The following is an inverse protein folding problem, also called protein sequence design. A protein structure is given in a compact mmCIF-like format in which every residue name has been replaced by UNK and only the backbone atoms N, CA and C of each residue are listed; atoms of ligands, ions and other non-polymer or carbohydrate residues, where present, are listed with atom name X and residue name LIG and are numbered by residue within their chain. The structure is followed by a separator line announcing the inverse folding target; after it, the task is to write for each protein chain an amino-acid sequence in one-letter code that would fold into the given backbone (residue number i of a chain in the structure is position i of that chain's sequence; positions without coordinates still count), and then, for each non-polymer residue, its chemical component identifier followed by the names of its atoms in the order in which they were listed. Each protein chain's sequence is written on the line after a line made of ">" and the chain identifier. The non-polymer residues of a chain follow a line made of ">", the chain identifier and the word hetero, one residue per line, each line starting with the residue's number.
data_IF_058535413525
#
_entry.id   IF_058535413525
#
_cell.length_a   1.000
_cell.length_b   1.000
_cell.length_c   1.000
_cell.angle_alpha   90.00
_cell.angle_beta   90.00
_cell.angle_gamma   90.00
#
_symmetry.space_group_name_H-M   'P 1'
#
loop_
_entity.id
_entity.type
_entity.pdbx_description
1 polymer ?
#
# COMPACT_ATOMS: atom_id res chain seq x y z
N UNK A 1 6.54 -38.63 2.82
CA UNK A 1 7.04 -37.49 1.93
C UNK A 1 6.84 -36.27 2.84
N UNK A 2 7.63 -35.99 2.81
CA UNK A 2 7.76 -34.21 3.68
C UNK A 2 7.07 -33.13 2.71
N UNK A 3 6.14 -32.55 3.40
CA UNK A 3 5.26 -31.54 2.59
C UNK A 3 6.33 -30.44 1.75
N UNK A 4 5.83 -30.17 0.74
CA UNK A 4 6.28 -29.77 -0.16
C UNK A 4 6.57 -28.25 0.80
N UNK A 5 8.04 -27.98 0.68
CA UNK A 5 8.87 -27.10 1.50
C UNK A 5 7.94 -26.10 0.53
N UNK A 6 7.78 -24.98 1.11
CA UNK A 6 6.96 -23.56 0.66
C UNK A 6 8.08 -22.94 0.14
N UNK A 7 7.83 -22.48 -1.04
CA UNK A 7 9.07 -21.41 -2.00
C UNK A 7 9.54 -20.53 -1.17
N UNK A 8 10.58 -19.93 -1.78
CA UNK A 8 11.55 -18.91 -1.05
C UNK A 8 10.75 -17.80 -1.01
N UNK A 9 11.01 -17.15 -0.16
CA UNK A 9 10.89 -15.61 0.22
C UNK A 9 11.95 -14.47 -0.50
N UNK A 10 11.65 -13.90 -1.86
CA UNK A 10 12.26 -13.18 -2.77
C UNK A 10 12.24 -11.97 -2.33
N UNK A 11 13.40 -10.94 -2.16
CA UNK A 11 13.38 -9.70 -1.30
C UNK A 11 13.69 -8.64 -2.64
N UNK A 12 13.08 -7.94 -2.90
CA UNK A 12 13.31 -6.78 -3.46
C UNK A 12 15.08 -6.08 -2.98
N UNK A 13 16.51 -5.87 -3.65
CA UNK A 13 17.47 -5.25 -3.14
C UNK A 13 17.60 -4.18 -2.41
N UNK A 14 16.60 -3.37 -2.66
CA UNK A 14 16.82 -2.18 -1.63
C UNK A 14 16.34 -2.50 0.07
N UNK A 15 17.02 -2.55 0.91
CA UNK A 15 16.92 -2.77 2.34
C UNK A 15 15.61 -1.73 3.26
N UNK A 16 14.77 -2.55 4.17
CA UNK A 16 13.98 -1.85 5.02
C UNK A 16 14.05 -2.89 6.08
N UNK A 17 13.62 -1.91 6.93
CA UNK A 17 13.47 -2.61 8.55
C UNK A 17 12.45 -3.76 8.02
N UNK A 18 11.37 -3.47 7.46
CA UNK A 18 10.48 -4.04 7.46
C UNK A 18 10.80 -5.64 6.51
N UNK A 19 11.95 -5.64 5.87
CA UNK A 19 12.22 -6.64 4.74
C UNK A 19 12.71 -7.43 5.69
N UNK A 20 14.31 -6.67 6.94
CA UNK A 20 14.36 -7.81 7.42
C UNK A 20 13.39 -8.52 8.79
N UNK A 21 12.74 -7.94 9.05
CA UNK A 21 11.80 -8.70 9.98
C UNK A 21 10.80 -9.85 8.82
N UNK A 22 10.59 -9.36 7.93
CA UNK A 22 10.19 -10.79 7.23
C UNK A 22 11.30 -11.76 6.81
N UNK A 23 12.11 -11.24 6.47
CA UNK A 23 13.26 -12.17 6.48
C UNK A 23 13.49 -13.05 7.55
N UNK A 24 13.58 -12.83 8.61
CA UNK A 24 13.82 -13.48 9.71
C UNK A 24 12.71 -14.02 10.39
N UNK A 25 11.45 -13.71 10.27
CA UNK A 25 10.13 -14.92 10.13
C UNK A 25 9.99 -16.28 9.09
N UNK A 26 10.26 -15.52 7.82
CA UNK A 26 10.54 -16.87 6.73
C UNK A 26 11.63 -17.91 7.50
N UNK A 27 12.51 -17.22 7.81
CA UNK A 27 13.79 -18.24 8.08
C UNK A 27 13.79 -19.06 9.32
N UNK A 28 12.80 -18.56 9.92
CA UNK A 28 12.21 -19.32 11.46
C UNK A 28 11.37 -20.52 11.06
N UNK A 29 10.83 -20.01 10.05
CA UNK A 29 9.30 -21.19 9.14
C UNK A 29 10.45 -22.02 8.43
N UNK A 30 11.52 -22.09 8.68
CA UNK A 30 12.53 -22.87 7.59
C UNK A 30 12.37 -22.91 6.60
N UNK A 31 11.95 -21.44 5.80
CA UNK A 31 11.96 -21.15 4.24
C UNK A 31 13.39 -20.08 4.08
N UNK A 32 13.49 -20.32 2.73
CA UNK A 32 14.62 -20.14 1.56
C UNK A 32 14.42 -18.64 1.91
N UNK A 33 15.40 -17.61 2.45
CA UNK A 33 15.00 -15.88 1.46
C UNK A 33 16.61 -15.85 0.60
N UNK A 34 16.02 -15.08 -1.02
CA UNK A 34 16.52 -14.63 -1.41
C UNK A 34 16.28 -13.32 -1.89
N UNK A 35 17.61 -12.63 -2.12
CA UNK A 35 17.83 -11.05 -2.33
C UNK A 35 17.98 -11.09 -3.50
N UNK A 36 16.68 -10.42 -4.43
CA UNK A 36 17.12 -10.12 -5.44
C UNK A 36 17.97 -9.23 -6.29
N UNK A 37 19.02 -9.43 -7.01
CA UNK A 37 19.46 -8.77 -7.94
C UNK A 37 19.36 -7.41 -7.73
N UNK A 38 19.94 -5.97 -7.97
CA UNK A 38 19.84 -5.15 -7.93
C UNK A 38 18.92 -4.55 -9.93
N UNK A 39 20.12 -5.52 -10.41
CA UNK A 39 19.80 -5.34 -12.11
C UNK A 39 19.64 -7.05 -12.23
N UNK A 40 18.52 -7.25 -13.49
CA UNK A 40 18.36 -8.59 -13.76
C UNK A 40 19.62 -9.29 -14.67
N UNK A 41 19.74 -10.31 -14.10
CA UNK A 41 20.64 -11.21 -14.74
C UNK A 41 20.05 -12.64 -15.21
N UNK A 42 20.52 -12.86 -16.54
CA UNK A 42 20.35 -13.53 -17.30
C UNK A 42 18.58 -13.63 -17.81
N UNK A 43 18.03 -14.78 -18.75
CA UNK A 43 17.11 -15.22 -19.17
C UNK A 43 15.47 -14.92 -18.88
N UNK A 44 15.05 -14.15 -17.06
CA UNK A 44 14.14 -13.65 -16.69
C UNK A 44 13.81 -14.80 -15.97
N UNK A 45 13.92 -15.84 -15.66
CA UNK A 45 13.39 -17.35 -14.98
C UNK A 45 14.17 -16.84 -13.26
N UNK A 46 13.18 -16.35 -12.58
CA UNK A 46 13.74 -16.17 -11.15
C UNK A 46 13.18 -17.08 -10.26
N UNK A 47 13.56 -17.36 -9.14
CA UNK A 47 13.47 -18.70 -8.18
C UNK A 47 12.01 -19.20 -7.78
N UNK A 48 10.79 -18.41 -8.07
CA UNK A 48 9.36 -19.01 -8.04
C UNK A 48 9.59 -18.43 -6.57
N UNK A 49 8.33 -19.11 -5.83
CA UNK A 49 8.18 -18.19 -4.73
C UNK A 49 7.25 -17.53 -4.44
N UNK A 50 7.82 -16.50 -3.17
CA UNK A 50 7.11 -15.53 -3.05
C UNK A 50 7.71 -14.24 -2.92
N UNK A 51 7.16 -12.83 -3.22
CA UNK A 51 7.67 -11.42 -3.29
C UNK A 51 7.29 -10.71 -2.27
N UNK A 52 8.80 -9.92 -1.71
CA UNK A 52 8.10 -8.88 -0.93
C UNK A 52 9.06 -7.41 -1.57
N UNK A 53 8.72 -6.74 -2.10
CA UNK A 53 9.29 -5.18 -2.40
C UNK A 53 8.75 -4.43 -3.62
N UNK A 54 8.98 -2.93 -3.67
CA UNK A 54 8.25 -2.41 -4.53
C UNK A 54 7.67 -2.37 -5.99
N UNK A 55 6.74 -1.79 -6.42
CA UNK A 55 5.78 -1.68 -7.15
C UNK A 55 6.96 -1.63 -8.78
N UNK A 56 7.69 -0.57 -8.53
CA UNK A 56 8.56 -0.85 -10.02
C UNK A 56 9.97 -1.56 -10.08
N UNK A 57 10.40 -2.08 -8.74
CA UNK A 57 10.57 -3.38 -9.28
C UNK A 57 10.10 -4.65 -9.50
N UNK A 58 9.07 -5.11 -8.92
CA UNK A 58 7.50 -5.51 -9.25
C UNK A 58 7.51 -5.85 -11.26
N UNK A 59 7.21 -4.92 -11.37
CA UNK A 59 6.57 -4.41 -13.01
C UNK A 59 8.37 -4.65 -13.71
N UNK A 60 9.29 -4.46 -13.54
CA UNK A 60 10.71 -5.23 -14.31
C UNK A 60 10.81 -6.47 -14.09
N UNK A 61 10.72 -7.14 -12.83
CA UNK A 61 11.13 -8.83 -12.61
C UNK A 61 9.45 -9.44 -11.81
N UNK A 62 8.67 -9.23 -12.06
CA UNK A 62 7.35 -9.77 -11.40
C UNK A 62 6.89 -10.54 -12.36
N UNK A 63 7.46 -10.59 -13.53
CA UNK A 63 7.33 -11.86 -14.59
C UNK A 63 7.87 -12.53 -14.65
N UNK A 64 9.12 -12.82 -14.33
CA UNK A 64 10.01 -13.65 -14.56
C UNK A 64 10.28 -14.30 -12.72
N UNK A 65 9.66 -13.80 -11.92
CA UNK A 65 9.34 -14.35 -10.94
C UNK A 65 8.32 -15.45 -10.43
N UNK A 66 7.63 -15.48 -11.75
CA UNK A 66 6.11 -16.69 -11.69
C UNK A 66 4.96 -16.35 -10.16
N UNK A 67 5.23 -14.91 -9.50
CA UNK A 67 4.10 -14.75 -8.71
C UNK A 67 2.94 -14.03 -8.87
N UNK A 68 1.58 -14.30 -8.62
CA UNK A 68 1.09 -13.69 -8.78
C UNK A 68 0.66 -12.54 -7.47
N UNK A 69 0.60 -11.01 -8.16
CA UNK A 69 0.91 -9.78 -7.58
C UNK A 69 -0.63 -9.44 -7.05
N UNK A 70 -1.15 -9.41 -5.63
CA UNK A 70 -2.69 -8.68 -5.67
C UNK A 70 -2.39 -7.31 -5.23
N UNK A 71 -2.93 -6.44 -5.95
CA UNK A 71 -3.28 -4.99 -5.60
C UNK A 71 -4.44 -4.35 -5.50
N UNK A 72 -5.22 -4.23 -4.09
CA UNK A 72 -6.65 -3.57 -4.54
C UNK A 72 -6.80 -2.28 -5.55
N UNK A 73 -8.14 -1.95 -6.06
CA UNK A 73 -8.20 -1.37 -6.72
C UNK A 73 -8.25 -0.13 -6.75
N UNK A 74 -7.30 0.70 -7.25
CA UNK A 74 -7.17 2.41 -7.08
C UNK A 74 -8.51 3.29 -6.69
N UNK A 75 -9.30 3.05 -7.29
CA UNK A 75 -10.96 3.72 -6.88
C UNK A 75 -11.72 3.04 -5.65
N UNK A 76 -11.00 1.58 -4.94
CA UNK A 76 -11.59 1.36 -4.15
C UNK A 76 -12.39 2.33 -2.48
N UNK A 77 -11.08 3.17 -2.68
CA UNK A 77 -11.52 4.16 -1.22
C UNK A 77 -12.69 4.82 -1.66
N UNK A 78 -12.46 5.71 -2.57
CA UNK A 78 -13.68 6.46 -3.44
C UNK A 78 -14.96 5.56 -3.77
N UNK A 79 -15.19 4.69 -3.97
CA UNK A 79 -16.13 3.54 -3.88
C UNK A 79 -16.83 3.18 -2.63
N UNK A 80 -16.02 3.40 -1.53
CA UNK A 80 -16.55 2.96 -0.08
C UNK A 80 -17.47 4.17 0.71
N UNK A 81 -18.64 3.20 1.28
CA UNK A 81 -19.81 3.62 1.67
C UNK A 81 -19.45 5.00 2.72
N UNK A 82 -19.52 6.33 2.91
CA UNK A 82 -19.23 7.52 3.63
C UNK A 82 -19.39 7.09 4.66
N UNK A 83 -19.98 6.08 5.42
CA UNK A 83 -20.16 5.68 7.09
C UNK A 83 -18.16 5.40 7.10
N UNK A 84 -17.85 4.95 6.22
CA UNK A 84 -16.03 4.15 6.40
C UNK A 84 -14.61 5.50 6.04
N UNK A 85 -15.26 6.30 4.90
CA UNK A 85 -14.41 7.03 4.06
C UNK A 85 -14.40 8.47 5.20
N UNK A 86 -15.88 8.78 6.22
CA UNK A 86 -16.13 9.75 6.68
C UNK A 86 -15.12 11.45 5.71
N UNK A 87 -14.86 11.09 4.69
CA UNK A 87 -14.56 12.51 3.89
C UNK A 87 -14.57 12.07 2.67
N UNK A 88 -14.96 13.21 1.85
CA UNK A 88 -14.77 12.94 -0.03
C UNK A 88 -13.75 12.54 -1.09
N UNK A 89 -13.76 11.53 -1.08
CA UNK A 89 -12.18 10.99 -1.51
C UNK A 89 -13.05 10.48 -3.41
N UNK A 90 -12.08 10.88 -4.50
CA UNK A 90 -12.26 10.94 -5.66
C UNK A 90 -11.16 10.03 -6.59
N UNK A 91 -11.27 9.18 -7.33
CA UNK A 91 -10.57 9.18 -8.11
C UNK A 91 -10.78 9.85 -9.67
N UNK A 92 -9.76 10.37 -9.94
CA UNK A 92 -9.58 11.46 -11.08
C UNK A 92 -8.27 11.99 -11.69
N UNK A 93 -7.97 12.65 -12.46
CA UNK A 93 -7.00 12.72 -13.08
C UNK A 93 -6.01 14.11 -12.68
N UNK A 94 -4.68 14.43 -13.08
CA UNK A 94 -3.73 15.21 -12.33
C UNK A 94 -4.02 16.87 -12.67
N UNK A 95 -4.70 16.98 -14.46
CA UNK A 95 -5.27 18.21 -15.26
C UNK A 95 -6.51 18.31 -14.51
N UNK A 96 -7.51 17.61 -13.67
CA UNK A 96 -8.41 18.20 -13.19
C UNK A 96 -7.76 18.48 -11.41
N UNK A 97 -7.12 17.80 -11.17
CA UNK A 97 -6.57 18.39 -10.18
C UNK A 97 -5.71 19.76 -9.36
N UNK A 98 -5.62 19.81 -10.77
CA UNK A 98 -4.69 21.22 -10.87
C UNK A 98 -5.84 22.55 -10.70
N UNK A 99 -6.89 21.87 -11.34
CA UNK A 99 -7.69 23.42 -11.28
C UNK A 99 -8.80 23.57 -10.05
N UNK A 100 -8.14 23.16 -8.84
CA UNK A 100 -8.93 22.53 -7.42
C UNK A 100 -8.71 24.69 -7.22
N UNK A 101 -9.49 25.03 -6.40
CA UNK A 101 -9.32 26.25 -5.83
C UNK A 101 -9.83 26.25 -4.30
N UNK A 102 -9.42 24.99 -3.68
CA UNK A 102 -9.11 24.93 -2.35
C UNK A 102 -7.89 23.53 -1.70
N UNK A 103 -8.17 23.49 -0.49
CA UNK A 103 -7.07 22.98 0.25
C UNK A 103 -7.67 21.50 -0.24
N UNK A 104 -6.90 20.06 -0.93
CA UNK A 104 -7.10 18.73 -0.84
C UNK A 104 -5.56 18.20 -0.39
N UNK A 105 -6.13 16.98 -0.36
CA UNK A 105 -4.72 16.03 -0.39
C UNK A 105 -5.04 15.31 -1.56
N UNK A 106 -4.04 15.47 -2.41
CA UNK A 106 -3.61 14.54 -3.62
C UNK A 106 -2.58 13.48 -3.17
N UNK A 107 -2.89 12.58 -4.28
CA UNK A 107 -1.55 11.57 -4.04
C UNK A 107 -1.83 10.70 -5.42
N UNK A 108 -0.61 10.32 -6.14
CA UNK A 108 -0.85 9.37 -7.00
C UNK A 108 -1.77 7.97 -6.25
N UNK A 109 -2.42 6.86 -7.14
CA UNK A 109 -3.60 5.85 -6.47
C UNK A 109 -2.32 4.45 -6.00
N UNK A 110 -1.44 4.62 -6.66
CA UNK A 110 -0.51 3.54 -6.38
C UNK A 110 1.04 3.46 -6.55
N UNK A 111 1.37 4.24 -7.51
CA UNK A 111 3.01 4.70 -7.68
C UNK A 111 3.22 5.53 -6.87
N UNK A 112 4.40 6.01 -6.38
CA UNK A 112 5.15 6.93 -5.82
C UNK A 112 5.70 8.05 -6.89
N UNK A 113 4.74 8.15 -8.16
CA UNK A 113 5.20 8.88 -8.77
C UNK A 113 5.53 10.98 -8.89
N UNK A 114 4.91 10.37 -7.28
CA UNK A 114 5.08 12.31 -6.94
C UNK A 114 4.58 12.02 -5.35
N UNK A 115 5.00 13.02 -4.83
CA UNK A 115 4.78 12.96 -2.85
C UNK A 115 3.10 13.16 -2.84
N UNK A 116 3.00 12.14 -1.95
CA UNK A 116 1.38 13.06 -1.39
C UNK A 116 1.17 13.63 -0.67
N UNK A 117 0.66 14.67 -0.50
CA UNK A 117 0.40 15.94 0.33
C UNK A 117 -0.70 16.72 0.27
N UNK A 118 -1.19 17.34 0.97
CA UNK A 118 -2.06 18.64 1.29
C UNK A 118 -1.42 19.66 0.32
N UNK A 119 -2.32 19.93 -0.36
CA UNK A 119 -2.14 21.33 -1.38
C UNK A 119 -3.07 22.21 -0.76
N UNK A 120 -2.74 23.48 -0.99
CA UNK A 120 -3.55 24.65 -0.51
C UNK A 120 -4.63 25.03 -1.61
N UNK A 121 -4.36 24.66 -2.78
CA UNK A 121 -4.62 24.65 -3.74
C UNK A 121 -4.27 23.94 -5.11
N UNK A 122 -4.89 23.49 -6.33
CA UNK A 122 -4.09 22.41 -7.50
C UNK A 122 -2.99 23.64 -8.07
N UNK A 123 -2.90 24.61 -7.68
CA UNK A 123 -1.21 25.02 -8.53
C UNK A 123 0.03 24.57 -7.74
N UNK A 124 -0.21 23.63 -6.52
CA UNK A 124 1.20 23.23 -6.26
C UNK A 124 1.41 21.85 -6.37
N UNK A 125 0.80 21.59 -7.45
CA UNK A 125 0.66 20.05 -7.82
C UNK A 125 1.90 20.03 -9.20
N UNK A 126 2.50 18.88 -9.01
CA UNK A 126 3.75 18.68 -10.55
C UNK A 126 3.07 19.24 -11.63
N UNK A 127 3.55 19.96 -12.64
CA UNK A 127 3.30 20.73 -14.40
C UNK A 127 3.33 19.44 -14.94
N UNK A 128 2.31 20.16 -15.69
CA UNK A 128 2.03 19.10 -17.22
C UNK A 128 3.26 18.84 -18.02
N UNK A 129 4.12 19.77 -17.98
CA UNK A 129 5.72 18.93 -18.50
C UNK A 129 6.21 18.28 -17.58
N UNK A 130 6.01 18.04 -16.46
CA UNK A 130 6.80 17.18 -15.49
C UNK A 130 5.97 15.62 -16.18
N UNK A 131 4.51 15.86 -15.39
CA UNK A 131 3.16 14.53 -15.36
C UNK A 131 2.39 14.84 -16.28
N UNK A 132 1.66 14.18 -17.14
CA UNK A 132 1.06 14.25 -18.31
C UNK A 132 -0.59 14.83 -17.57
N UNK A 133 -1.73 15.23 -18.16
CA UNK A 133 -3.01 15.55 -17.46
C UNK A 133 -3.57 14.60 -17.41
N UNK A 134 -3.49 13.59 -18.14
CA UNK A 134 -4.44 11.99 -18.30
C UNK A 134 -3.65 11.60 -16.64
N UNK A 135 -2.77 11.82 -16.06
CA UNK A 135 -1.88 10.84 -14.62
C UNK A 135 -3.05 10.38 -13.64
N UNK A 136 -3.61 9.29 -13.64
CA UNK A 136 -4.55 9.25 -12.55
C UNK A 136 -4.20 9.48 -10.97
N UNK A 137 -5.45 10.63 -10.32
CA UNK A 137 -4.84 10.62 -9.36
C UNK A 137 -5.93 10.75 -8.24
N UNK A 138 -5.66 10.33 -6.53
CA UNK A 138 -6.63 10.18 -5.89
C UNK A 138 -6.27 11.99 -5.10
N UNK A 139 -7.78 12.49 -5.29
CA UNK A 139 -8.11 13.88 -4.04
C UNK A 139 -8.99 13.63 -3.19
N UNK A 140 -8.69 14.10 -1.45
CA UNK A 140 -9.34 14.14 -0.73
C UNK A 140 -9.48 15.24 -0.14
N UNK A 141 -10.59 14.76 0.48
CA UNK A 141 -10.59 16.22 1.73
C UNK A 141 -9.94 15.92 2.59
N UNK A 142 -9.40 17.61 3.13
CA UNK A 142 -8.27 17.45 4.68
C UNK A 142 -8.76 17.00 5.86
N UNK A 143 -8.61 16.46 6.44
CA UNK A 143 -8.79 15.92 7.42
C UNK A 143 -7.44 15.98 8.79
N UNK A 144 -7.61 15.66 9.93
CA UNK A 144 -6.76 15.48 10.76
C UNK A 144 -7.19 14.37 11.78
N UNK A 145 -6.16 13.38 11.58
CA UNK A 145 -6.08 12.04 11.99
C UNK A 145 -5.50 12.60 13.40
N UNK A 146 -6.05 11.86 14.60
CA UNK A 146 -5.63 11.90 15.59
C UNK A 146 -4.41 10.66 15.76
N UNK A 147 -4.89 9.14 15.37
CA UNK A 147 -3.97 8.08 15.39
C UNK A 147 -4.60 7.22 14.11
N UNK A 148 -3.48 6.47 13.85
CA UNK A 148 -3.36 5.84 12.45
C UNK A 148 -3.10 4.61 12.90
N UNK A 149 -3.37 3.53 11.99
CA UNK A 149 -2.89 2.10 12.10
C UNK A 149 -3.14 1.47 10.92
N UNK A 150 -2.28 0.26 10.60
CA UNK A 150 -1.76 -0.26 9.79
C UNK A 150 -2.95 -1.68 9.99
N UNK A 151 -3.73 -2.29 9.32
CA UNK A 151 -3.65 -4.05 8.97
C UNK A 151 -3.81 -4.70 8.12
N UNK A 152 -2.82 -5.51 8.93
CA UNK A 152 -2.63 -6.87 7.57
C UNK A 152 -3.79 -7.43 7.84
N UNK A 153 -4.55 -8.11 6.54
CA UNK A 153 -5.59 -8.50 6.49
C UNK A 153 -5.52 -9.84 5.65
N UNK A 154 -5.82 -10.80 6.01
CA UNK A 154 -5.86 -12.33 5.30
C UNK A 154 -7.35 -12.93 5.52
N UNK A 155 -8.18 -13.33 4.27
CA UNK A 155 -9.00 -13.67 3.94
C UNK A 155 -10.64 -13.20 4.59
N UNK A 156 -10.03 -11.61 4.97
CA UNK A 156 -11.42 -11.06 5.88
C UNK A 156 -11.32 -11.33 7.08
N UNK A 157 -10.34 -11.35 7.68
CA UNK A 157 -9.71 -10.90 9.04
C UNK A 157 -8.70 -10.20 9.19
N UNK A 158 -8.20 -9.27 10.03
CA UNK A 158 -7.63 -8.68 10.60
C UNK A 158 -6.30 -9.48 11.32
N UNK A 159 -5.17 -10.17 10.80
CA UNK A 159 -3.82 -11.00 11.24
C UNK A 159 -3.20 -10.17 12.55
N UNK A 160 -3.01 -9.23 11.88
CA UNK A 160 -1.83 -8.35 12.80
C UNK A 160 -1.98 -6.76 12.93
N UNK A 161 -1.73 -6.12 13.17
CA UNK A 161 -1.34 -4.66 13.18
C UNK A 161 -0.97 -3.71 13.84
N UNK A 162 -0.32 -2.45 13.43
CA UNK A 162 -0.07 -1.42 14.55
C UNK A 162 -0.62 0.18 14.38
N UNK A 163 -0.33 0.66 15.12
CA UNK A 163 -0.48 2.12 15.18
C UNK A 163 0.99 2.41 14.42
N UNK A 164 0.94 3.66 13.62
CA UNK A 164 2.28 3.85 12.56
C UNK A 164 2.34 5.38 12.46
N UNK A 165 1.27 6.45 13.57
CA UNK A 165 1.01 7.64 13.39
C UNK A 165 0.19 8.43 14.35
N UNK A 166 0.96 9.34 15.21
CA UNK A 166 -0.40 10.22 15.90
C UNK A 166 0.18 11.30 15.47
N UNK A 167 -1.35 12.61 14.87
CA UNK A 167 -0.97 13.69 14.67
C UNK A 167 -0.37 13.99 13.31
N UNK A 168 -0.05 12.58 12.58
CA UNK A 168 1.11 12.87 10.86
C UNK A 168 2.43 12.70 11.43
N UNK A 169 2.74 12.33 12.45
CA UNK A 169 4.08 11.58 13.00
C UNK A 169 4.28 10.25 13.31
N UNK A 170 5.74 9.82 12.79
CA UNK A 170 5.61 7.99 12.81
C UNK A 170 5.80 8.24 14.26
N UNK A 171 4.78 7.19 14.71
CA UNK A 171 4.97 6.61 16.09
C UNK A 171 4.38 4.87 16.47
N UNK A 172 5.42 4.43 16.16
CA UNK A 172 5.31 2.88 16.28
C UNK A 172 4.60 2.08 16.67
N UNK A 173 3.34 1.77 17.44
CA UNK A 173 3.53 0.37 18.22
C UNK A 173 2.65 -0.50 17.96
N UNK A 174 2.56 -1.97 18.61
CA UNK A 174 1.78 -2.68 18.12
C UNK A 174 0.24 -2.69 18.49
N UNK A 175 -1.30 -3.42 17.44
CA UNK A 175 -2.07 -3.32 17.90
C UNK A 175 -2.74 -4.19 18.82
N UNK A 176 -1.59 -4.84 19.60
CA UNK A 176 -1.94 -6.18 20.43
C UNK A 176 -1.59 -5.49 21.82
N UNK A 177 -2.39 -5.53 22.70
CA UNK A 177 -2.41 -4.61 24.15
C UNK A 177 -2.55 -3.25 24.07
N UNK A 178 -2.53 -2.74 22.52
CA UNK A 178 -3.14 -1.41 22.34
C UNK A 178 -4.45 -0.50 23.27
N UNK A 179 -4.69 0.78 23.50
CA UNK A 179 -5.49 1.09 23.86
C UNK A 179 -6.96 0.74 22.79
N UNK A 180 -6.67 1.22 21.94
CA UNK A 180 -7.44 1.41 20.83
C UNK A 180 -7.64 0.17 20.18
N UNK A 181 -7.12 -0.90 20.65
CA UNK A 181 -7.37 -2.08 19.95
C UNK A 181 -8.69 -3.23 19.61
N UNK A 182 -9.49 -2.83 20.58
CA UNK A 182 -11.31 -3.17 20.65
C UNK A 182 -11.78 -1.93 19.62
N UNK A 183 -11.61 -0.61 19.88
CA UNK A 183 -12.36 0.43 18.71
C UNK A 183 -11.71 0.13 17.19
N UNK A 184 -10.36 -0.35 17.00
CA UNK A 184 -10.05 -0.43 15.58
C UNK A 184 -10.41 -1.99 15.26
N UNK A 185 -10.44 -2.90 15.84
CA UNK A 185 -11.08 -4.37 15.14
C UNK A 185 -12.58 -4.25 15.46
N UNK A 186 -13.50 -3.34 16.20
CA UNK A 186 -14.93 -3.34 15.84
C UNK A 186 -15.14 -2.90 14.52
N UNK A 187 -14.22 -1.59 14.05
CA UNK A 187 -14.47 -0.82 12.74
C UNK A 187 -13.80 -1.77 11.69
N UNK A 188 -12.73 -2.28 11.76
CA UNK A 188 -12.40 -3.08 10.70
C UNK A 188 -13.39 -4.24 10.50
N UNK A 189 -14.13 -5.13 11.37
CA UNK A 189 -14.61 -5.93 11.30
C UNK A 189 -16.25 -5.47 10.46
N UNK A 190 -16.73 -4.35 10.84
CA UNK A 190 -17.96 -3.58 10.07
C UNK A 190 -17.33 -3.27 8.53
N UNK A 191 -16.25 -3.13 8.22
CA UNK A 191 -15.99 -2.80 7.21
C UNK A 191 -15.46 -3.90 6.10
N UNK A 192 -14.98 -4.79 7.01
CA UNK A 192 -14.88 -6.32 6.16
C UNK A 192 -16.07 -6.77 6.08
N UNK A 193 -16.77 -7.18 6.80
CA UNK A 193 -17.98 -7.58 6.31
C UNK A 193 -19.05 -6.93 5.83
N UNK A 194 -19.01 -5.65 5.13
CA UNK A 194 -19.49 -4.01 4.45
C UNK A 194 -18.96 -4.52 2.85
N UNK A 195 -17.63 -4.54 3.10
CA UNK A 195 -16.82 -4.43 1.81
C UNK A 195 -15.87 -5.19 1.40
N UNK A 196 -15.19 -6.49 2.43
CA UNK A 196 -14.70 -7.66 2.28
C UNK A 196 -14.29 -8.16 1.33
N UNK A 197 -15.63 -8.32 0.43
CA UNK A 197 -15.22 -9.06 -0.70
C UNK A 197 -15.03 -8.08 -2.15
N UNK A 198 -14.69 -7.00 -1.85
CA UNK A 198 -14.55 -5.65 -2.93
C UNK A 198 -12.94 -5.44 -2.59
N UNK A 199 -12.13 -6.14 -1.95
CA UNK A 199 -10.78 -6.57 -1.55
C UNK A 199 -10.01 -7.54 -2.00
N UNK A 200 -9.10 -7.95 -2.29
CA UNK A 200 -7.79 -9.17 -2.31
C UNK A 200 -7.86 -9.76 -0.79
N UNK A 201 -7.99 -11.57 -1.19
CA UNK A 201 -7.70 -12.32 -0.38
C UNK A 201 -6.28 -11.62 0.49
N UNK A 202 -5.47 -10.89 0.66
CA UNK A 202 -4.43 -10.64 1.30
C UNK A 202 -4.20 -9.48 0.88
N UNK A 203 -4.76 -8.46 1.83
CA UNK A 203 -3.95 -6.90 1.77
C UNK A 203 -3.88 -6.10 3.00
N UNK A 204 -3.43 -4.95 2.60
CA UNK A 204 -2.92 -4.57 4.18
C UNK A 204 -4.64 -3.14 4.22
N UNK A 205 -4.90 -2.76 5.34
CA UNK A 205 -6.07 -1.83 5.18
C UNK A 205 -5.88 -0.68 6.19
N UNK A 206 -5.22 0.40 5.95
CA UNK A 206 -4.90 2.01 7.00
C UNK A 206 -6.33 2.30 7.25
N UNK A 207 -6.16 2.66 8.88
CA UNK A 207 -7.59 3.27 9.56
C UNK A 207 -6.81 4.26 10.40
N UNK A 208 -7.71 5.18 10.26
CA UNK A 208 -7.64 6.50 11.56
C UNK A 208 -8.91 6.79 12.31
N UNK A 209 -8.59 7.57 13.14
CA UNK A 209 -9.25 7.92 14.38
C UNK A 209 -9.01 9.69 13.65
N UNK A 210 -10.15 9.84 13.20
CA UNK A 210 -10.45 11.56 13.28
C UNK A 210 -9.97 12.26 14.60
N UNK A 211 -9.74 13.68 14.60
CA UNK A 211 -9.77 14.68 15.29
C UNK A 211 -10.91 15.06 14.96
N UNK A 212 -11.94 14.96 15.54
CA UNK A 212 -13.47 15.97 15.51
C UNK A 212 -13.82 17.12 16.46
N UNK A 213 -13.87 18.01 15.94
CA UNK A 213 -14.72 19.55 17.17
C UNK A 213 -16.07 19.28 17.32
N UNK A 214 -16.65 18.19 16.85
CA UNK A 214 -18.35 18.20 16.49
C UNK A 214 -18.70 17.02 16.81
N UNK A 215 -17.98 16.20 17.15
CA UNK A 215 -18.82 14.93 18.06
C UNK A 215 -17.96 14.22 19.21
N UNK A 216 -18.47 13.98 20.72
CA UNK A 216 -17.86 13.89 21.65
C UNK A 216 -17.30 11.90 21.18
N UNK A 217 -17.84 11.41 20.37
CA UNK A 217 -17.65 9.98 19.66
C UNK A 217 -16.52 10.20 18.82
N UNK A 218 -15.82 8.93 19.05
CA UNK A 218 -14.85 8.65 18.20
C UNK A 218 -14.89 7.94 16.87
N UNK A 219 -14.66 9.25 15.56
CA UNK A 219 -14.84 8.57 14.15
C UNK A 219 -13.88 8.16 13.85
N UNK A 220 -13.96 6.65 13.14
CA UNK A 220 -13.35 6.05 12.66
C UNK A 220 -13.43 6.12 11.53
N UNK A 221 -12.33 6.42 10.41
CA UNK A 221 -12.26 6.40 8.88
C UNK A 221 -11.27 5.47 8.04
N UNK A 222 -11.20 5.18 7.09
CA UNK A 222 -10.24 4.36 5.96
C UNK A 222 -9.03 5.22 5.63
N UNK A 223 -8.34 5.17 5.59
CA UNK A 223 -7.02 6.16 4.98
C UNK A 223 -6.79 5.35 4.06
N UNK A 224 -6.39 4.00 3.37
CA UNK A 224 -6.38 3.30 2.37
C UNK A 224 -6.56 2.11 2.34
N UNK A 225 -6.01 1.46 1.06
CA UNK A 225 -5.90 -0.22 0.72
C UNK A 225 -4.45 -0.10 -0.07
N UNK A 226 -3.87 -1.17 0.64
CA UNK A 226 -2.25 -0.88 0.35
C UNK A 226 -2.07 -2.41 -0.01
N UNK A 227 -0.83 -2.84 -1.20
CA UNK A 227 -0.38 -3.93 -1.48
C UNK A 227 0.57 -4.23 -0.44
N UNK A 228 -0.24 -5.47 0.21
CA UNK A 228 0.69 -6.09 1.22
C UNK A 228 1.90 -6.60 1.52
N UNK A 229 2.19 -7.07 -0.18
CA UNK A 229 3.67 -7.47 -0.88
C UNK A 229 4.84 -5.86 -0.66
N UNK A 230 4.34 -5.06 -0.53
CA UNK A 230 5.09 -3.79 -0.51
C UNK A 230 4.34 -2.53 0.89
N UNK A 231 4.16 -3.17 1.80
CA UNK A 231 3.92 -2.72 2.84
C UNK A 231 4.91 -2.81 3.94
N UNK A 232 4.79 -2.03 4.94
CA UNK A 232 5.90 -1.88 6.38
C UNK A 232 4.99 -2.75 7.08
N UNK A 233 5.55 -3.08 8.16
CA UNK A 233 5.16 -3.52 9.11
C UNK A 233 5.08 -2.64 10.41
N UNK A 234 6.17 -2.17 10.32
CA UNK A 234 5.90 -1.42 11.51
C UNK A 234 6.29 -1.80 13.10
N UNK A 235 5.37 -1.96 13.89
CA UNK A 235 5.43 -2.68 15.22
C UNK A 235 4.57 -3.62 15.26
N UNK A 236 3.95 -4.45 13.76
CA UNK A 236 3.08 -4.98 13.83
C UNK A 236 3.72 -6.99 14.15
N UNK A 237 3.17 -7.68 14.39
CA UNK A 237 3.58 -9.47 13.94
C UNK A 237 4.07 -9.54 13.05
N UNK A 238 5.42 -9.76 12.99
CA UNK A 238 5.94 -10.02 11.74
C UNK A 238 5.92 -11.58 10.87
N UNK A 239 5.38 -12.66 12.06
CA UNK A 239 4.67 -13.70 11.79
C UNK A 239 3.43 -13.56 10.87
N UNK A 240 2.66 -13.00 11.62
CA UNK A 240 1.23 -13.12 10.73
C UNK A 240 1.51 -12.07 10.04
N UNK A 241 1.80 -10.89 9.79
CA UNK A 241 2.48 -10.23 8.41
C UNK A 241 3.05 -10.45 7.31
N UNK A 242 3.80 -11.75 7.79
CA UNK A 242 3.97 -12.53 6.94
C UNK A 242 3.32 -13.53 6.21
N UNK A 243 2.19 -14.19 6.54
CA UNK A 243 1.18 -15.34 6.27
C UNK A 243 0.13 -14.18 4.98
N UNK A 244 0.34 -12.65 4.91
CA UNK A 244 -0.63 -11.69 4.38
C UNK A 244 0.29 -11.65 2.98
N UNK A 245 1.80 -11.25 3.62
CA UNK A 245 2.63 -11.25 2.10
C UNK A 245 2.64 -11.97 1.16
N UNK A 246 3.22 -13.70 1.72
CA UNK A 246 2.87 -14.97 0.96
C UNK A 246 1.44 -15.23 0.43
N UNK A 247 0.40 -15.03 0.66
CA UNK A 247 -0.73 -14.99 0.09
C UNK A 247 -1.06 -13.65 -0.95
N UNK A 248 -0.26 -12.48 -0.91
CA UNK A 248 -0.81 -11.67 -1.79
C UNK A 248 0.38 -11.43 -3.04
N UNK A 249 1.60 -12.19 -2.49
CA UNK A 249 2.46 -12.40 -3.51
C UNK A 249 3.20 -13.54 -3.81
N UNK A 250 2.23 -14.73 -3.93
CA UNK A 250 2.67 -16.31 -4.02
C UNK A 250 2.96 -16.37 -5.31
N UNK A 251 2.66 -17.85 -5.66
CA UNK A 251 3.05 -18.32 -6.86
C UNK A 251 1.83 -18.61 -7.47
N UNK A 252 1.71 -18.19 -8.91
CA UNK A 252 0.70 -17.70 -9.79
C UNK A 252 0.06 -19.30 -10.19
N UNK A 253 0.25 -20.12 -9.75
CA UNK A 253 -0.39 -21.39 -10.10
C UNK A 253 -1.42 -21.63 -9.03
N UNK A 254 -0.77 -20.77 -7.54
CA UNK A 254 -1.65 -21.23 -6.10
C UNK A 254 -2.70 -19.86 -6.22
N UNK A 255 -3.02 -18.90 -7.32
CA UNK A 255 -3.59 -18.02 -7.32
C UNK A 255 -5.56 -18.36 -7.09
N UNK A 256 -5.92 -17.79 -5.71
CA UNK A 256 -6.98 -18.33 -6.24
C UNK A 256 -8.10 -17.75 -7.11
N UNK A 257 -9.40 -18.92 -7.59
CA UNK A 257 -10.51 -17.73 -8.70
C UNK A 257 -10.67 -16.38 -7.99
N UNK A 258 -11.11 -16.25 -7.03
CA UNK A 258 -11.83 -14.90 -6.25
C UNK A 258 -10.38 -14.06 -6.52
N UNK A 259 -9.25 -14.71 -6.34
CA UNK A 259 -8.19 -13.38 -6.43
C UNK A 259 -7.68 -12.69 -7.77
N UNK A 260 -8.06 -13.50 -9.24
CA UNK A 260 -8.13 -13.37 -10.56
C UNK A 260 -7.75 -11.82 -10.99
N UNK A 261 -9.47 -10.91 -9.88
CA UNK A 261 -9.52 -9.81 -10.53
C UNK A 261 -8.96 -8.79 -9.77
N UNK A 262 -8.29 -9.20 -8.54
CA UNK A 262 -7.05 -8.55 -8.26
C UNK A 262 -5.49 -8.68 -8.38
N UNK A 263 -5.44 -9.69 -9.07
CA UNK A 263 -4.00 -10.04 -10.00
C UNK A 263 -3.86 -9.00 -10.86
N UNK A 264 -2.73 -8.22 -10.68
CA UNK A 264 -1.69 -7.65 -11.40
C UNK A 264 -1.44 -8.59 -13.04
N UNK A 265 -2.37 -7.67 -14.32
CA UNK A 265 -2.29 -8.34 -15.07
C UNK A 265 -1.10 -8.42 -16.01
N UNK A 266 -0.61 -9.48 -16.42
CA UNK A 266 1.03 -10.21 -17.19
C UNK A 266 1.13 -9.03 -18.34
N UNK A 267 0.31 -7.92 -19.21
CA UNK A 267 0.51 -7.58 -20.36
C UNK A 267 -0.29 -6.57 -20.42
N UNK A 268 0.73 -5.42 -20.58
CA UNK A 268 0.17 -4.23 -22.10
C UNK A 268 -0.29 -4.70 -23.16
N UNK A 269 -1.22 -5.30 -23.11
CA UNK A 269 -1.65 -4.78 -24.28
C UNK A 269 -3.81 -4.83 -24.19
N UNK A 270 -4.57 -3.97 -24.11
CA UNK A 270 -5.42 -3.83 -24.07
C UNK A 270 -5.93 -2.00 -24.47
N UNK A 271 -5.84 -1.69 -26.08
CA UNK A 271 -6.09 -0.70 -26.50
C UNK A 271 -6.76 0.52 -25.82
N UNK A 272 -5.95 1.60 -24.39
CA UNK A 272 -6.87 2.69 -24.48
C UNK A 272 -6.52 2.95 -22.99
N UNK A 273 -4.70 3.05 -22.72
CA UNK A 273 -4.63 3.63 -21.76
C UNK A 273 -2.70 3.68 -21.89
N UNK A 274 -2.56 5.02 -22.28
CA UNK A 274 -0.95 5.50 -22.74
C UNK A 274 0.07 4.85 -21.88
N UNK A 275 1.16 4.54 -21.95
CA UNK A 275 2.57 4.16 -21.20
C UNK A 275 2.66 4.86 -19.60
N UNK A 276 2.00 3.70 -19.30
CA UNK A 276 2.33 3.88 -17.60
C UNK A 276 2.91 3.56 -16.93
N UNK A 277 4.50 3.92 -17.29
CA UNK A 277 5.91 4.16 -17.17
C UNK A 277 6.80 4.17 -18.29
N UNK A 278 6.93 6.10 -18.35
CA UNK A 278 7.82 6.64 -19.11
C UNK A 278 9.08 6.48 -18.81
N UNK A 279 9.64 6.30 -20.15
CA UNK A 279 11.27 5.86 -19.90
C UNK A 279 11.54 7.12 -20.02
N UNK A 280 12.35 7.72 -18.41
CA UNK A 280 12.62 8.74 -18.31
C UNK A 280 14.29 8.61 -17.87
N UNK A 281 14.73 7.98 -18.81
CA UNK A 281 16.44 8.08 -18.36
C UNK A 281 17.10 9.39 -17.88
N UNK A 282 17.67 9.69 -16.36
CA UNK A 282 18.55 10.60 -16.16
C UNK A 282 18.35 10.54 -13.79
N UNK A 283 19.20 9.42 -13.79
CA UNK A 283 20.00 9.65 -12.29
C UNK A 283 21.19 9.89 -12.08
N UNK A 284 20.99 10.96 -11.96
CA UNK A 284 22.19 11.91 -11.41
C UNK A 284 22.41 11.29 -10.15
N UNK A 285 23.60 11.24 -9.83
CA UNK A 285 23.96 10.75 -8.39
C UNK A 285 23.64 11.63 -7.18
N UNK A 286 23.16 10.52 -6.21
CA UNK A 286 23.46 10.99 -4.44
C UNK A 286 22.47 11.96 -3.88
N UNK A 287 21.42 10.82 -3.85
CA UNK A 287 20.77 11.25 -2.37
C UNK A 287 20.35 10.28 -1.95
N UNK A 288 19.81 10.47 -0.50
CA UNK A 288 19.51 9.65 0.33
C UNK A 288 17.81 9.24 0.05
N UNK A 289 17.42 8.38 -0.40
CA UNK A 289 16.09 7.83 -0.24
C UNK A 289 15.89 7.50 1.36
N UNK A 290 15.22 8.36 2.10
CA UNK A 290 14.78 7.86 3.35
C UNK A 290 13.77 6.70 3.60
N UNK A 291 13.33 6.30 4.73
CA UNK A 291 12.68 5.30 4.73
C UNK A 291 11.27 5.53 4.38
N UNK A 292 11.16 4.07 3.88
CA UNK A 292 9.40 4.19 3.33
C UNK A 292 8.70 4.33 4.17
N UNK A 293 8.10 5.73 4.69
CA UNK A 293 7.59 5.93 5.62
C UNK A 293 6.25 5.95 5.05
N UNK A 294 4.91 5.12 5.42
CA UNK A 294 3.50 5.72 5.21
C UNK A 294 3.38 7.43 5.93
N UNK A 295 2.92 8.36 4.85
CA UNK A 295 3.22 9.86 4.92
C UNK A 295 2.45 10.36 6.10
N UNK A 296 2.63 10.23 7.73
CA UNK A 296 2.89 11.24 8.54
C UNK A 296 3.00 12.84 8.19
N UNK A 297 1.39 13.25 7.72
CA UNK A 297 1.47 14.56 7.31
C UNK A 297 1.65 15.28 8.18
N UNK A 298 2.79 15.95 7.64
CA UNK A 298 2.67 17.50 8.66
C UNK A 298 1.56 18.61 7.64
N UNK A 299 0.77 19.06 8.76
CA UNK A 299 -0.26 20.03 8.96
C UNK A 299 0.73 21.51 9.44
N UNK A 300 0.79 22.31 7.69
CA UNK A 300 1.43 23.47 7.73
C UNK A 300 0.70 24.50 9.05
N UNK A 301 0.53 25.06 10.30
CA UNK A 301 -0.06 25.96 10.60
C UNK A 301 0.74 27.05 10.15
N UNK A 302 -0.57 27.85 9.15
CA UNK A 302 -0.56 29.16 8.83
C UNK A 302 -0.13 30.01 10.20
N UNK A 303 0.70 30.81 10.46
CA UNK A 303 0.58 32.14 11.19
C UNK A 303 0.80 33.65 10.90
#
# INVERSE_FOLDING_TARGET
>A
MPPAAAGPLCLAPQYTSTRELLARAARHRGMDVVTLPARPTGDGTGPGGHYYGGPHYAARFGAGLGVALLEPADDWLPRLPFAFRRRNTVLTTLGAARRLDRPAFVKPPSDKSFRAAVHADGGGLPAAADLPDGTPVQVADVVDWAVEFRLFVLDGEVRTGSQYAVHGRLESAPLDGHRHRAAVLSFARRLLGACGDTLPSAVVVDVGLLRTERAPDAEWAVVEANMAWFSNCYAADPDRALDVVLRAAGPRERLSGRDRRFCRDRDGNGSGSGDRYGSGDRYGNGERYGDGGGEAVQAGSAG
#
